data_IF_428018327003
#
_entry.id   IF_428018327003
#
_cell.length_a   1.000
_cell.length_b   1.000
_cell.length_c   1.000
_cell.angle_alpha   90.00
_cell.angle_beta   90.00
_cell.angle_gamma   90.00
#
_symmetry.space_group_name_H-M   'P 1'
#
loop_
_entity.id
_entity.type
_entity.pdbx_description
1 polymer ?
#
# COMPACT_ATOMS: atom_id res chain seq x y z
N UNK A 1 59.90 -27.13 -6.96
CA UNK A 1 59.62 -26.11 -5.96
C UNK A 1 59.66 -24.94 -6.26
N UNK A 2 59.15 -24.07 -7.17
CA UNK A 2 59.57 -22.24 -7.19
C UNK A 2 60.21 -22.07 -6.32
N UNK A 3 61.28 -21.16 -6.39
CA UNK A 3 62.18 -20.68 -5.39
C UNK A 3 61.19 -19.03 -5.16
N UNK A 4 62.11 -18.45 -3.66
CA UNK A 4 61.19 -17.63 -3.47
C UNK A 4 61.35 -16.24 -4.28
N UNK A 5 62.54 -16.26 -4.41
CA UNK A 5 62.61 -14.88 -5.77
C UNK A 5 62.26 -14.84 -7.08
N UNK A 6 61.86 -16.27 -7.86
CA UNK A 6 61.07 -16.73 -8.52
C UNK A 6 59.44 -15.91 -8.49
N UNK A 7 58.94 -16.41 -7.27
CA UNK A 7 57.77 -16.14 -6.94
C UNK A 7 57.56 -14.49 -6.73
N UNK A 8 58.84 -13.81 -6.06
CA UNK A 8 58.72 -12.62 -5.70
C UNK A 8 58.98 -12.12 -7.32
N UNK A 9 59.45 -12.11 -8.25
CA UNK A 9 59.66 -11.74 -9.41
C UNK A 9 57.83 -11.83 -10.15
N UNK A 10 57.71 -12.72 -10.49
CA UNK A 10 56.12 -13.35 -10.66
C UNK A 10 54.90 -11.90 -10.53
N UNK A 11 54.91 -11.94 -9.02
CA UNK A 11 54.06 -10.97 -8.18
C UNK A 11 54.45 -9.95 -8.50
N UNK A 12 55.85 -9.22 -8.89
CA UNK A 12 55.93 -7.63 -9.55
C UNK A 12 55.53 -7.78 -11.40
N UNK A 13 55.81 -8.65 -12.37
CA UNK A 13 55.61 -8.86 -13.06
C UNK A 13 53.69 -9.03 -13.88
N UNK A 14 53.08 -9.68 -12.68
CA UNK A 14 52.02 -9.19 -12.71
C UNK A 14 51.23 -7.94 -12.08
N UNK A 15 51.51 -7.37 -11.33
CA UNK A 15 51.36 -6.23 -10.83
C UNK A 15 51.49 -4.97 -11.73
N UNK A 16 53.44 -5.00 -12.37
CA UNK A 16 53.19 -3.82 -13.72
C UNK A 16 52.62 -4.58 -14.88
N UNK A 17 51.88 -5.28 -15.33
CA UNK A 17 51.13 -5.76 -16.45
C UNK A 17 49.07 -5.40 -16.00
N UNK A 18 48.91 -5.57 -14.39
CA UNK A 18 47.58 -5.28 -14.08
C UNK A 18 47.58 -3.53 -14.17
N UNK A 19 48.70 -2.45 -13.94
CA UNK A 19 48.77 -1.30 -13.99
C UNK A 19 48.26 -0.90 -15.29
N UNK A 20 49.21 -1.49 -16.16
CA UNK A 20 49.33 -1.04 -18.02
C UNK A 20 48.07 -1.65 -18.37
N UNK A 21 47.32 -2.70 -17.94
CA UNK A 21 45.95 -2.51 -18.39
C UNK A 21 44.97 -1.85 -17.54
N UNK A 22 45.11 -1.42 -16.66
CA UNK A 22 44.48 -0.37 -16.13
C UNK A 22 44.46 1.21 -16.51
N UNK A 23 45.50 1.61 -16.93
CA UNK A 23 46.12 2.36 -17.71
C UNK A 23 45.53 2.57 -19.38
N UNK A 24 45.70 1.94 -19.50
CA UNK A 24 45.14 1.71 -21.29
C UNK A 24 43.64 1.47 -21.01
N UNK A 25 42.98 1.05 -20.67
CA UNK A 25 41.19 1.27 -19.45
C UNK A 25 41.34 2.66 -19.41
N UNK A 26 41.38 3.39 -18.76
CA UNK A 26 41.41 4.72 -18.14
C UNK A 26 41.96 5.59 -19.47
N UNK A 27 42.38 5.54 -20.22
CA UNK A 27 42.85 5.96 -21.63
C UNK A 27 41.47 5.52 -22.57
N UNK A 28 41.22 4.63 -22.51
CA UNK A 28 40.04 4.31 -23.20
C UNK A 28 38.69 5.10 -22.78
N UNK A 29 38.22 5.11 -21.57
CA UNK A 29 37.37 5.85 -21.14
C UNK A 29 37.62 7.47 -21.05
N UNK A 30 38.72 7.79 -21.13
CA UNK A 30 38.60 9.75 -21.29
C UNK A 30 38.48 9.59 -22.90
N UNK A 31 38.76 8.95 -23.91
CA UNK A 31 38.91 8.67 -25.45
C UNK A 31 37.39 9.00 -25.71
N UNK A 32 36.41 8.54 -24.90
CA UNK A 32 34.32 8.46 -25.67
C UNK A 32 34.59 9.99 -25.52
N UNK A 33 34.00 10.60 -26.57
CA UNK A 33 33.53 11.79 -26.80
C UNK A 33 32.30 11.97 -25.95
N UNK A 34 32.46 13.03 -25.49
CA UNK A 34 30.99 13.74 -24.99
C UNK A 34 30.44 14.19 -25.96
N UNK A 35 28.96 13.68 -26.30
CA UNK A 35 28.34 13.86 -26.89
C UNK A 35 27.49 15.24 -26.66
N UNK A 36 28.26 16.52 -26.93
CA UNK A 36 27.97 17.66 -27.16
C UNK A 36 26.91 17.78 -28.53
N UNK A 37 25.76 17.02 -28.38
CA UNK A 37 24.49 17.32 -28.98
C UNK A 37 23.46 18.54 -28.05
N UNK A 38 23.96 19.35 -28.66
CA UNK A 38 22.92 20.87 -28.04
C UNK A 38 21.56 20.30 -28.69
N UNK A 39 20.59 19.56 -28.10
CA UNK A 39 19.76 19.35 -28.36
C UNK A 39 18.67 20.64 -27.58
N UNK A 40 18.09 21.20 -27.96
CA UNK A 40 17.00 22.39 -27.24
C UNK A 40 16.16 21.97 -26.50
N UNK A 41 15.87 22.49 -25.69
CA UNK A 41 15.11 22.31 -24.56
C UNK A 41 14.05 21.55 -24.91
N UNK A 42 13.70 19.95 -24.89
CA UNK A 42 12.82 19.39 -24.80
C UNK A 42 11.73 19.71 -23.33
N UNK A 43 10.51 20.60 -24.14
CA UNK A 43 9.80 20.43 -22.72
C UNK A 43 10.20 19.12 -21.50
N UNK A 44 10.76 19.22 -20.25
CA UNK A 44 11.09 18.64 -19.28
C UNK A 44 9.15 18.15 -18.80
N UNK A 45 9.20 16.70 -19.74
CA UNK A 45 8.30 16.17 -19.45
C UNK A 45 8.89 15.69 -17.61
N UNK A 46 7.58 15.75 -17.02
CA UNK A 46 7.56 15.63 -15.72
C UNK A 46 8.64 14.25 -15.11
N UNK A 47 9.55 14.69 -14.92
CA UNK A 47 10.62 13.46 -14.06
C UNK A 47 9.12 12.91 -13.34
N UNK A 48 8.65 12.04 -12.98
CA UNK A 48 7.82 11.27 -11.88
C UNK A 48 9.10 11.25 -10.88
N UNK A 49 8.49 11.64 -9.80
CA UNK A 49 9.48 11.80 -8.66
C UNK A 49 8.66 10.15 -7.85
N UNK A 50 9.47 9.49 -8.16
CA UNK A 50 8.26 8.14 -7.24
C UNK A 50 8.66 8.76 -5.93
N UNK A 51 7.20 9.08 -5.77
CA UNK A 51 7.01 9.49 -4.57
C UNK A 51 6.01 8.26 -4.18
N UNK A 52 5.61 8.13 -2.73
CA UNK A 52 4.93 7.54 -2.34
C UNK A 52 3.77 8.46 -2.58
N UNK A 53 2.46 7.34 -3.18
CA UNK A 53 1.27 7.69 -3.58
C UNK A 53 0.64 8.29 -2.40
N UNK A 54 -0.23 9.79 -2.99
CA UNK A 54 -0.91 10.59 -1.57
C UNK A 54 -1.93 10.49 -2.08
N UNK A 55 -2.97 10.82 -0.70
CA UNK A 55 -4.59 10.75 -0.68
C UNK A 55 -4.79 11.75 -2.17
N UNK A 56 -5.88 10.86 -3.11
CA UNK A 56 -6.41 11.49 -3.87
C UNK A 56 -5.76 11.02 -5.31
N UNK A 57 -4.42 10.49 -5.33
CA UNK A 57 -3.55 10.26 -6.69
C UNK A 57 -4.53 8.95 -6.77
N UNK A 58 -4.02 8.92 -8.77
CA UNK A 58 -4.19 7.32 -8.90
C UNK A 58 -3.34 6.66 -8.51
N UNK A 59 -4.05 5.11 -7.82
CA UNK A 59 -2.85 3.94 -7.67
C UNK A 59 -1.98 4.08 -8.39
N UNK A 60 -0.71 3.63 -8.11
CA UNK A 60 0.48 3.39 -9.26
C UNK A 60 0.00 1.58 -9.51
N UNK A 61 0.31 1.92 -11.17
CA UNK A 61 -0.54 0.93 -11.81
C UNK A 61 1.30 -0.45 -11.61
N UNK A 62 0.81 -1.98 -11.42
CA UNK A 62 2.05 -2.48 -11.16
C UNK A 62 1.31 -4.18 -11.78
N UNK A 63 2.29 -4.52 -12.56
CA UNK A 63 1.75 -6.04 -12.26
C UNK A 63 2.92 -6.96 -11.82
N UNK A 64 2.01 -8.36 -11.23
CA UNK A 64 2.76 -9.14 -10.13
C UNK A 64 2.57 -10.52 -10.07
N UNK A 65 3.18 -11.71 -10.13
CA UNK A 65 2.89 -12.86 -9.47
C UNK A 65 2.41 -12.45 -7.54
N UNK A 66 1.19 -13.69 -7.49
CA UNK A 66 0.96 -13.82 -6.56
C UNK A 66 0.45 -15.25 -5.84
N UNK A 67 0.45 -15.45 -4.96
CA UNK A 67 -0.29 -16.79 -4.62
C UNK A 67 -1.47 -16.91 -5.27
N UNK A 68 -2.25 -16.14 -5.92
CA UNK A 68 -3.61 -16.49 -6.70
C UNK A 68 -3.37 -16.83 -8.23
N UNK A 69 -2.15 -16.43 -8.41
CA UNK A 69 -1.76 -16.29 -9.95
C UNK A 69 -1.28 -14.74 -10.46
N UNK A 70 -1.29 -14.43 -11.51
CA UNK A 70 -0.56 -13.03 -12.18
C UNK A 70 -1.85 -11.80 -11.87
N UNK A 71 -1.64 -10.66 -11.20
CA UNK A 71 -2.61 -9.70 -11.32
C UNK A 71 -2.09 -8.19 -12.16
N UNK A 72 -3.07 -7.77 -12.79
CA UNK A 72 -2.52 -6.09 -13.39
C UNK A 72 -3.12 -5.45 -12.28
N UNK A 73 -2.73 -4.53 -11.31
CA UNK A 73 -3.33 -3.99 -10.17
C UNK A 73 -3.31 -1.98 -11.06
N UNK A 74 -4.45 -1.73 -10.88
CA UNK A 74 -5.02 -1.67 -9.79
C UNK A 74 -6.27 -2.33 -11.08
N UNK A 75 -6.28 -2.78 -12.23
CA UNK A 75 -7.07 -3.03 -13.34
C UNK A 75 -7.92 -4.15 -13.15
N UNK A 76 -7.28 -5.15 -12.64
CA UNK A 76 -8.30 -6.47 -12.60
C UNK A 76 -9.44 -6.05 -10.75
N UNK A 77 -9.18 -4.94 -10.28
CA UNK A 77 -10.10 -4.59 -9.06
C UNK A 77 -11.26 -3.40 -9.61
N UNK A 78 -11.15 -3.38 -10.93
CA UNK A 78 -12.09 -2.07 -10.91
C UNK A 78 -13.47 -2.26 -10.57
N UNK A 79 -14.28 -1.24 -10.34
CA UNK A 79 -15.56 -1.72 -9.72
C UNK A 79 -15.59 -2.22 -7.89
N UNK A 80 -14.47 -2.07 -7.75
CA UNK A 80 -14.20 -2.75 -5.89
C UNK A 80 -13.34 -2.07 -5.31
N UNK A 81 -13.86 -1.99 -3.78
CA UNK A 81 -12.52 -1.35 -2.93
C UNK A 81 -11.47 -2.34 -2.92
N UNK A 82 -10.45 -1.73 -2.55
CA UNK A 82 -9.17 -2.68 -2.49
C UNK A 82 -8.13 -2.28 -1.29
N UNK A 83 -8.43 -2.89 -0.53
CA UNK A 83 -7.14 -2.75 0.57
C UNK A 83 -5.51 -3.28 0.21
N UNK A 84 -4.58 -2.72 -0.30
CA UNK A 84 -3.58 -3.23 -0.53
C UNK A 84 -2.51 -3.25 0.83
N UNK A 85 -1.87 -3.99 1.02
CA UNK A 85 -1.81 -4.24 2.73
C UNK A 85 0.29 -4.98 2.64
N UNK A 86 1.19 -4.01 3.39
CA UNK A 86 2.34 -4.62 3.41
C UNK A 86 2.43 -5.61 4.75
N UNK A 87 3.58 -6.50 4.66
CA UNK A 87 3.99 -6.85 6.03
C UNK A 87 5.89 -7.30 5.71
N UNK A 88 6.09 -6.89 6.77
CA UNK A 88 7.43 -7.12 7.02
C UNK A 88 8.39 -8.68 6.49
N UNK A 89 7.90 -9.70 7.02
CA UNK A 89 8.20 -11.11 6.35
C UNK A 89 7.82 -12.77 6.47
N UNK A 90 7.65 -13.44 5.54
CA UNK A 90 6.95 -14.99 5.75
C UNK A 90 7.12 -15.29 7.37
N UNK A 91 6.89 -16.27 8.10
CA UNK A 91 7.12 -16.73 9.06
C UNK A 91 7.94 -15.88 10.32
N UNK A 92 7.27 -14.67 10.36
CA UNK A 92 7.20 -13.89 11.56
C UNK A 92 6.03 -13.56 12.21
N UNK A 93 6.34 -13.38 13.74
CA UNK A 93 5.17 -13.98 14.64
C UNK A 93 3.90 -13.00 14.89
N UNK A 94 4.34 -11.34 14.44
CA UNK A 94 3.32 -10.54 14.30
C UNK A 94 2.74 -10.76 13.13
N UNK A 95 3.39 -11.09 11.54
CA UNK A 95 2.40 -10.86 10.81
C UNK A 95 1.82 -12.40 10.67
N UNK A 96 2.31 -13.70 10.81
CA UNK A 96 1.32 -14.70 11.10
C UNK A 96 -0.06 -14.18 11.96
N UNK A 97 -0.16 -13.70 13.21
CA UNK A 97 -1.16 -13.05 14.01
C UNK A 97 -2.03 -12.18 12.87
N UNK A 98 -1.15 -11.31 11.99
CA UNK A 98 -2.35 -10.44 11.27
C UNK A 98 -2.68 -11.62 9.74
N UNK A 99 -2.10 -12.43 9.24
CA UNK A 99 -2.83 -12.86 8.68
C UNK A 99 -3.73 -14.45 8.97
N UNK A 100 -3.77 -14.49 10.06
CA UNK A 100 -4.57 -15.28 10.92
C UNK A 100 -6.07 -14.61 11.02
N UNK A 101 -5.71 -13.30 11.46
CA UNK A 101 -7.10 -12.31 11.45
C UNK A 101 -7.47 -11.78 10.47
N UNK A 102 -6.57 -11.77 9.30
CA UNK A 102 -7.32 -11.31 7.67
C UNK A 102 -8.34 -12.03 7.12
N UNK A 103 -7.62 -13.46 7.33
CA UNK A 103 -8.16 -14.54 6.96
C UNK A 103 -9.47 -15.44 7.22
N UNK A 104 -9.92 -14.78 8.86
CA UNK A 104 -11.20 -15.05 9.76
C UNK A 104 -11.90 -14.01 9.19
N UNK A 105 -11.41 -12.20 8.75
CA UNK A 105 -12.39 -11.37 8.54
C UNK A 105 -12.53 -10.95 7.30
N UNK A 106 -12.20 -11.45 6.08
CA UNK A 106 -12.04 -11.48 5.03
C UNK A 106 -13.60 -11.61 4.71
N UNK A 107 -14.37 -12.62 4.73
CA UNK A 107 -16.07 -12.50 4.30
C UNK A 107 -16.44 -11.20 5.21
N UNK A 108 -15.93 -10.22 5.93
CA UNK A 108 -16.40 -9.17 6.38
C UNK A 108 -15.95 -8.07 5.22
N UNK A 109 -15.11 -7.54 5.17
CA UNK A 109 -14.44 -7.19 3.56
C UNK A 109 -15.11 -7.21 2.60
N UNK A 110 -15.22 -8.72 1.79
CA UNK A 110 -15.90 -8.84 1.00
C UNK A 110 -17.20 -8.54 0.62
N UNK A 111 -18.17 -8.69 1.95
CA UNK A 111 -19.67 -8.03 1.66
C UNK A 111 -19.28 -7.00 1.92
N UNK A 112 -18.04 -5.64 2.41
CA UNK A 112 -18.46 -4.73 1.67
C UNK A 112 -18.22 -4.11 0.21
N UNK A 113 -17.92 -5.20 -0.27
CA UNK A 113 -17.12 -4.94 -1.87
C UNK A 113 -15.87 -4.75 -1.97
N UNK A 114 -15.35 -5.44 -0.97
CA UNK A 114 -13.77 -4.44 -0.62
C UNK A 114 -12.78 -6.25 -0.97
N UNK A 115 -11.90 -6.10 -1.86
CA UNK A 115 -10.89 -7.10 -2.04
C UNK A 115 -9.17 -6.81 -1.03
N UNK A 116 -9.22 -7.95 -0.26
CA UNK A 116 -7.81 -7.95 0.27
C UNK A 116 -6.63 -8.09 -0.66
N UNK A 117 -5.40 -7.61 -0.74
CA UNK A 117 -4.50 -7.85 -1.57
C UNK A 117 -3.09 -7.69 -0.47
N UNK A 118 -3.02 -8.61 -0.30
CA UNK A 118 -1.42 -8.80 0.65
C UNK A 118 0.07 -8.47 -0.44
N UNK A 119 1.00 -8.02 0.10
CA UNK A 119 2.43 -8.20 -0.63
C UNK A 119 3.65 -8.39 0.67
N UNK A 120 4.50 -8.92 0.51
CA UNK A 120 5.91 -8.54 0.80
C UNK A 120 6.85 -9.10 0.03
N UNK A 121 8.18 -8.66 0.26
CA UNK A 121 9.47 -8.69 -0.22
C UNK A 121 10.15 -10.27 -0.05
N UNK A 122 9.16 -11.38 0.24
CA UNK A 122 9.20 -12.70 0.10
C UNK A 122 9.14 -13.09 -1.16
N UNK A 123 9.41 -14.03 -1.07
CA UNK A 123 9.43 -15.22 -2.98
C UNK A 123 7.77 -16.05 -2.68
N UNK A 124 7.17 -16.21 -4.20
CA UNK A 124 5.94 -16.91 -3.83
C UNK A 124 6.00 -18.24 -3.38
N UNK A 125 7.16 -18.80 -3.20
CA UNK A 125 7.47 -20.28 -2.77
C UNK A 125 7.37 -19.84 -0.99
N UNK A 126 7.90 -19.06 -0.68
CA UNK A 126 7.74 -18.45 0.54
C UNK A 126 6.75 -18.35 1.33
N UNK A 127 5.98 -17.56 0.73
CA UNK A 127 4.70 -17.09 0.86
C UNK A 127 3.41 -18.62 0.96
N UNK A 128 3.75 -19.75 0.01
CA UNK A 128 2.69 -21.12 -0.57
C UNK A 128 3.21 -21.78 0.70
N UNK A 129 4.54 -21.93 1.30
CA UNK A 129 5.33 -22.65 2.48
C UNK A 129 4.73 -21.87 3.75
N UNK A 130 4.57 -21.00 4.10
CA UNK A 130 4.01 -19.98 5.09
C UNK A 130 2.52 -20.05 5.53
N UNK A 131 1.45 -19.66 4.09
CA UNK A 131 0.49 -19.92 3.67
C UNK A 131 -0.15 -21.40 4.72
N UNK A 132 0.08 -22.50 4.17
CA UNK A 132 0.45 -23.52 4.06
C UNK A 132 0.12 -24.11 6.28
N UNK A 133 1.76 -23.09 6.62
CA UNK A 133 2.03 -23.86 7.49
C UNK A 133 0.99 -22.60 8.97
N UNK A 134 0.12 -21.81 8.16
CA UNK A 134 -0.76 -21.15 9.06
C UNK A 134 -1.77 -22.16 9.49
N UNK A 135 -2.47 -22.55 7.98
CA UNK A 135 -3.21 -23.27 8.03
C UNK A 135 -3.14 -24.60 8.91
N UNK A 136 -2.14 -25.54 8.38
CA UNK A 136 -2.00 -26.56 8.97
C UNK A 136 -1.25 -26.69 10.80
N UNK A 137 -0.77 -25.64 11.24
CA UNK A 137 0.33 -25.73 12.52
C UNK A 137 0.00 -24.61 13.46
N UNK A 138 -0.87 -23.54 12.66
CA UNK A 138 -0.80 -22.13 13.86
C UNK A 138 -1.82 -22.31 14.72
N UNK A 139 -2.13 -22.11 15.74
CA UNK A 139 -2.99 -21.68 16.52
C UNK A 139 -2.87 -21.01 17.26
N UNK A 140 -3.99 -19.31 17.27
CA UNK A 140 -3.62 -18.32 17.97
C UNK A 140 -5.38 -17.18 18.32
N UNK A 141 -5.45 -17.36 19.85
CA UNK A 141 -6.69 -16.45 20.00
C UNK A 141 -8.07 -17.62 19.40
N UNK A 142 -7.95 -18.60 19.64
CA UNK A 142 -8.57 -19.74 19.49
C UNK A 142 -9.22 -19.98 17.62
N UNK A 143 -8.26 -19.04 17.26
CA UNK A 143 -8.26 -19.35 15.45
C UNK A 143 -7.22 -20.65 15.15
N UNK A 144 -7.38 -20.97 14.23
CA UNK A 144 -6.80 -22.65 13.91
C UNK A 144 -7.94 -23.20 12.63
N UNK A 145 -6.97 -23.71 12.02
CA UNK A 145 -6.77 -24.44 10.34
C UNK A 145 -7.63 -22.79 9.24
N UNK A 146 -7.05 -21.40 10.14
CA UNK A 146 -7.34 -20.45 8.58
C UNK A 146 -6.77 -20.60 7.52
N UNK A 147 -7.48 -20.38 6.66
CA UNK A 147 -7.20 -20.73 4.80
C UNK A 147 -7.08 -19.28 4.69
N UNK A 148 -6.15 -18.58 4.59
CA UNK A 148 -5.83 -17.36 3.52
C UNK A 148 -6.04 -17.30 1.58
N UNK A 149 -7.48 -17.09 1.73
CA UNK A 149 -7.61 -16.76 0.34
C UNK A 149 -7.57 -16.17 -0.61
N UNK A 150 -6.82 -14.43 -0.01
CA UNK A 150 -6.69 -13.44 -1.07
C UNK A 150 -5.26 -13.76 -1.34
N UNK A 151 -5.01 -12.96 -2.42
CA UNK A 151 -3.80 -13.20 -3.01
C UNK A 151 -2.71 -12.39 -2.47
N UNK A 152 -1.58 -12.82 -2.58
CA UNK A 152 0.03 -12.62 -1.55
C UNK A 152 0.88 -12.39 -2.51
N UNK A 153 1.39 -10.85 -2.77
CA UNK A 153 1.83 -10.68 -4.31
C UNK A 153 3.31 -11.21 -3.71
N UNK A 154 4.53 -11.48 -4.34
CA UNK A 154 5.72 -11.85 -4.10
C UNK A 154 6.58 -10.53 -4.77
N UNK A 155 7.20 -9.85 -3.99
CA UNK A 155 7.84 -8.42 -4.81
C UNK A 155 10.01 -8.74 -4.09
N UNK A 156 9.95 -9.35 -4.34
CA UNK A 156 11.33 -9.96 -3.87
C UNK A 156 12.38 -8.72 -4.50
N UNK A 157 11.97 -7.66 -5.57
CA UNK A 157 12.65 -6.96 -6.48
C UNK A 157 12.37 -5.41 -5.75
N UNK A 158 11.66 -5.76 -4.93
CA UNK A 158 10.81 -4.72 -3.93
C UNK A 158 10.86 -3.34 -4.79
N UNK A 159 9.78 -3.55 -6.19
CA UNK A 159 9.40 -2.51 -6.60
C UNK A 159 7.91 -2.32 -6.61
N UNK A 160 7.23 -2.83 -6.43
CA UNK A 160 5.99 -2.26 -6.36
C UNK A 160 6.00 -1.66 -4.60
N UNK A 161 6.96 -2.29 -3.48
CA UNK A 161 6.86 -1.59 -2.37
C UNK A 161 7.86 -0.20 -2.12
N UNK A 162 8.80 -0.53 -3.16
CA UNK A 162 9.17 1.27 -3.26
C UNK A 162 8.25 2.09 -4.45
N UNK A 163 7.78 1.49 -5.30
CA UNK A 163 6.53 2.51 -5.75
C UNK A 163 5.43 2.47 -4.93
N UNK A 164 5.15 2.27 -4.09
CA UNK A 164 4.22 2.37 -2.70
C UNK A 164 4.78 3.43 -1.36
N UNK A 165 5.80 2.98 -1.43
CA UNK A 165 6.85 3.82 -0.09
C UNK A 165 6.66 3.10 1.09
N UNK A 166 6.51 1.73 0.87
CA UNK A 166 6.35 0.73 1.76
C UNK A 166 7.96 0.26 2.52
N UNK A 167 8.83 0.47 1.70
CA UNK A 167 10.19 0.49 1.87
C UNK A 167 10.15 1.66 3.15
N UNK A 168 10.40 2.02 3.92
CA UNK A 168 11.04 3.33 5.48
C UNK A 168 12.83 3.17 5.79
N UNK A 169 13.51 3.86 5.08
CA UNK A 169 14.78 3.20 5.12
C UNK A 169 15.78 3.65 7.21
N UNK A 170 14.38 4.42 7.64
CA UNK A 170 14.75 4.79 9.08
C UNK A 170 13.80 3.01 10.33
N UNK A 171 13.16 2.50 9.12
CA UNK A 171 13.12 1.02 9.89
C UNK A 171 13.62 0.14 9.46
N UNK A 172 13.78 -0.34 8.15
CA UNK A 172 14.44 -1.29 7.60
C UNK A 172 14.38 -0.71 5.94
N UNK A 173 15.48 -1.13 5.42
CA UNK A 173 16.20 -1.01 3.88
C UNK A 173 15.79 -2.16 2.96
N UNK A 174 15.31 -3.74 3.73
CA UNK A 174 15.09 -4.81 3.11
C UNK A 174 13.78 -5.60 3.89
N UNK A 175 12.87 -4.66 4.38
CA UNK A 175 11.15 -5.55 4.69
C UNK A 175 10.83 -3.93 4.64
N UNK A 176 9.42 -4.33 3.87
CA UNK A 176 8.67 -3.51 3.72
C UNK A 176 7.76 -3.07 5.35
N UNK A 177 7.44 -2.26 5.82
CA UNK A 177 7.04 -1.79 6.58
C UNK A 177 5.17 -2.30 6.21
N UNK A 178 4.29 -2.08 7.67
CA UNK A 178 2.95 -2.84 7.73
C UNK A 178 2.28 -1.51 7.20
N UNK A 179 2.16 -1.52 5.63
CA UNK A 179 1.49 -0.05 5.05
C UNK A 179 -0.04 -0.83 4.93
N UNK A 180 -1.05 0.40 4.88
CA UNK A 180 -2.04 -0.24 4.30
C UNK A 180 -2.65 1.32 3.56
N UNK A 181 -3.02 0.97 2.24
CA UNK A 181 -3.60 1.44 1.76
C UNK A 181 -5.27 1.39 1.04
N UNK A 182 -5.93 2.54 1.22
CA UNK A 182 -7.03 1.98 0.73
C UNK A 182 -7.32 2.50 -0.16
N UNK A 183 -7.64 1.84 -1.14
CA UNK A 183 -7.91 2.24 -3.24
C UNK A 183 -9.19 1.98 -3.35
N UNK A 184 -10.34 3.20 -3.78
CA UNK A 184 -12.12 2.85 -3.97
C UNK A 184 -11.68 2.26 -5.35
N UNK A 185 -13.15 2.14 -6.51
CA UNK A 185 -13.05 1.37 -7.16
C UNK A 185 -12.89 1.76 -8.73
N UNK A 186 -12.62 3.37 -8.73
CA UNK A 186 -12.32 4.16 -9.61
C UNK A 186 -10.44 4.11 -9.71
N UNK A 187 -10.02 3.21 -8.23
CA UNK A 187 -8.98 3.51 -8.57
C UNK A 187 -7.57 4.05 -8.17
N UNK A 188 -8.58 5.39 -6.78
CA UNK A 188 -8.40 6.62 -6.86
C UNK A 188 -7.17 6.00 -5.02
N UNK A 189 -6.30 6.42 -4.93
CA UNK A 189 -5.85 5.90 -2.94
C UNK A 189 -7.00 7.27 -2.38
N UNK A 190 -7.48 6.55 -1.64
CA UNK A 190 -8.65 7.11 -0.68
C UNK A 190 -7.98 7.32 0.96
N UNK A 191 -7.38 6.52 1.38
CA UNK A 191 -6.34 6.78 2.80
C UNK A 191 -5.44 5.60 2.51
N UNK A 192 -4.26 6.13 3.89
CA UNK A 192 -3.24 5.49 3.71
C UNK A 192 -2.57 5.42 5.39
N UNK A 193 -2.02 4.45 5.85
CA UNK A 193 -2.08 4.15 7.45
C UNK A 193 -0.61 2.98 7.09
N UNK A 194 0.03 3.77 7.95
CA UNK A 194 1.46 3.12 8.31
C UNK A 194 2.22 2.75 9.52
N UNK A 195 2.51 2.00 10.12
CA UNK A 195 2.42 1.07 11.33
C UNK A 195 4.11 0.56 11.07
N UNK A 196 4.78 0.48 12.43
CA UNK A 196 6.14 0.64 12.52
C UNK A 196 6.42 -1.22 12.48
N UNK A 197 7.10 -1.84 12.00
CA UNK A 197 7.57 -3.85 12.06
C UNK A 197 7.14 -3.72 13.32
N UNK A 198 7.11 -3.45 14.71
CA UNK A 198 6.69 -3.74 16.34
C UNK A 198 5.27 -4.32 16.44
N UNK A 199 4.41 -3.48 15.11
CA UNK A 199 2.98 -2.75 16.16
C UNK A 199 1.93 -3.79 14.73
N UNK A 200 1.19 -4.60 15.37
CA UNK A 200 0.46 -4.78 14.72
C UNK A 200 -1.09 -4.68 14.50
N UNK A 201 -1.83 -4.03 13.53
CA UNK A 201 -2.64 -3.78 13.25
C UNK A 201 -4.14 -4.00 13.62
N UNK A 202 -4.85 -2.75 13.76
CA UNK A 202 -5.76 -2.97 14.14
C UNK A 202 -7.25 -2.82 13.27
N UNK A 203 -7.49 -3.99 13.29
CA UNK A 203 -8.65 -4.47 12.82
C UNK A 203 -9.98 -4.29 12.37
N UNK A 204 -10.29 -3.78 13.38
CA UNK A 204 -11.74 -2.83 13.51
C UNK A 204 -11.46 -1.59 13.31
N UNK A 205 -10.44 -0.60 13.48
CA UNK A 205 -10.15 0.21 12.38
C UNK A 205 -10.09 0.12 10.88
N UNK A 206 -9.62 -0.42 10.32
CA UNK A 206 -9.45 -0.92 8.86
C UNK A 206 -11.35 -1.15 8.39
N UNK A 207 -11.48 -1.98 9.54
CA UNK A 207 -13.25 -2.01 8.52
C UNK A 207 -13.96 -0.93 9.04
N UNK A 208 -13.77 -0.19 10.17
CA UNK A 208 -14.48 1.05 10.29
C UNK A 208 -14.11 1.93 8.96
N UNK A 209 -13.21 2.37 9.01
CA UNK A 209 -12.15 3.25 8.10
C UNK A 209 -13.00 3.30 6.43
N UNK A 210 -12.65 1.71 5.93
CA UNK A 210 -13.79 1.23 4.83
C UNK A 210 -15.14 2.22 4.97
N UNK A 211 -16.04 1.46 5.84
CA UNK A 211 -17.31 1.99 5.99
C UNK A 211 -17.48 3.25 6.06
N UNK A 212 -16.68 3.82 6.44
CA UNK A 212 -16.63 5.78 6.83
C UNK A 212 -16.81 6.20 5.57
N UNK A 213 -15.47 5.85 4.43
CA UNK A 213 -15.33 6.33 3.17
C UNK A 213 -16.55 5.95 2.30
N UNK A 214 -17.25 4.82 2.68
CA UNK A 214 -17.94 4.45 1.65
C UNK A 214 -19.41 5.25 2.11
N UNK A 215 -19.56 5.53 2.92
CA UNK A 215 -20.73 6.01 3.42
C UNK A 215 -20.64 7.32 3.07
N UNK A 216 -19.74 8.28 3.07
CA UNK A 216 -19.45 9.71 2.64
C UNK A 216 -19.61 9.82 1.25
N UNK A 217 -19.28 8.91 0.36
CA UNK A 217 -19.18 8.60 -0.90
C UNK A 217 -21.18 8.63 -1.33
N UNK A 218 -21.32 7.76 -0.83
CA UNK A 218 -22.50 7.41 -1.22
C UNK A 218 -24.13 8.46 -0.65
N UNK A 219 -23.61 9.36 0.33
CA UNK A 219 -24.76 10.06 1.07
C UNK A 219 -24.04 11.63 0.83
N UNK A 220 -22.77 11.36 0.47
CA UNK A 220 -22.71 12.86 0.08
C UNK A 220 -22.04 13.40 1.63
N UNK A 221 -21.51 12.97 2.81
CA UNK A 221 -20.98 13.24 4.19
C UNK A 221 -19.83 13.20 4.58
N UNK A 222 -19.73 13.70 6.06
CA UNK A 222 -18.72 13.26 6.52
C UNK A 222 -19.20 12.54 7.85
N UNK A 223 -17.97 11.68 8.39
CA UNK A 223 -18.03 10.91 9.37
C UNK A 223 -17.11 12.00 10.66
N UNK A 224 -17.63 12.42 11.92
CA UNK A 224 -17.42 13.29 12.92
C UNK A 224 -16.11 12.05 13.65
N UNK A 225 -15.22 12.44 13.99
CA UNK A 225 -14.21 12.71 14.85
C UNK A 225 -15.01 11.34 15.86
N UNK A 226 -14.45 9.78 16.00
CA UNK A 226 -14.78 8.06 16.74
C UNK A 226 -15.77 8.04 16.43
N UNK A 227 -16.20 8.39 15.17
CA UNK A 227 -17.56 7.73 14.13
C UNK A 227 -17.69 6.42 14.13
N UNK A 228 -18.79 5.61 14.43
CA UNK A 228 -18.83 4.14 14.07
C UNK A 228 -20.17 4.14 13.42
N UNK A 229 -20.34 3.02 12.96
CA UNK A 229 -21.10 2.42 12.27
C UNK A 229 -22.65 2.26 12.84
N UNK A 230 -23.16 3.32 12.23
CA UNK A 230 -24.98 3.91 13.32
C UNK A 230 -24.94 4.70 14.23
N UNK A 231 -23.33 5.37 13.90
CA UNK A 231 -23.88 6.82 14.79
C UNK A 231 -24.13 8.28 13.60
N UNK A 232 -24.31 9.15 14.10
CA UNK A 232 -24.72 10.66 13.00
C UNK A 232 -23.70 11.05 12.47
N UNK A 233 -23.83 11.20 11.10
CA UNK A 233 -23.22 12.31 9.98
C UNK A 233 -23.11 13.35 10.11
N UNK A 234 -22.04 14.21 9.41
CA UNK A 234 -21.94 15.36 9.32
C UNK A 234 -22.58 15.48 7.93
N UNK A 235 -23.76 16.42 8.10
CA UNK A 235 -23.62 17.17 6.42
C UNK A 235 -22.79 18.42 6.13
N UNK A 236 -22.28 18.42 4.63
CA UNK A 236 -21.52 19.33 4.82
C UNK A 236 -21.45 21.00 4.86
N UNK A 237 -20.89 21.59 4.69
CA UNK A 237 -21.07 22.94 5.76
C UNK A 237 -21.95 23.54 4.25
N UNK A 238 -22.79 24.55 4.23
CA UNK A 238 -23.51 25.70 3.82
C UNK A 238 -22.60 26.39 3.03
N UNK A 239 -22.84 26.14 1.31
CA UNK A 239 -21.93 27.02 0.81
C UNK A 239 -22.15 27.96 0.22
N UNK A 240 -23.39 28.72 0.76
CA UNK A 240 -23.50 30.03 0.60
C UNK A 240 -24.28 30.34 1.93
N UNK A 241 -24.39 31.96 1.97
CA UNK A 241 -25.31 32.83 3.27
C UNK A 241 -26.37 32.41 3.09
N UNK A 242 -27.50 32.05 1.99
CA UNK A 242 -29.04 31.87 1.83
C UNK A 242 -28.81 30.21 2.38
N UNK A 243 -28.06 29.31 1.81
CA UNK A 243 -27.85 27.82 2.31
C UNK A 243 -28.24 27.87 3.81
N UNK A 244 -26.90 28.84 4.57
CA UNK A 244 -26.52 28.61 5.47
C UNK A 244 -27.82 29.56 6.52
N UNK A 245 -28.68 30.75 6.08
CA UNK A 245 -30.11 30.61 6.49
C UNK A 245 -31.02 30.07 6.51
N UNK A 246 -31.20 29.59 5.22
CA UNK A 246 -32.38 28.52 4.96
C UNK A 246 -31.86 27.23 6.01
N UNK A 247 -31.10 26.95 6.54
CA UNK A 247 -30.35 25.33 7.10
C UNK A 247 -30.93 26.17 8.49
N UNK A 248 -31.03 27.15 9.51
CA UNK A 248 -31.21 27.39 10.58
C UNK A 248 -33.14 27.57 10.53
N UNK A 249 -33.60 28.57 9.62
CA UNK A 249 -35.05 28.11 9.44
C UNK A 249 -36.09 27.45 9.32
N UNK A 250 -35.35 26.39 8.74
CA UNK A 250 -35.93 24.99 8.39
C UNK A 250 -35.40 23.81 8.58
N UNK A 251 -36.55 23.17 9.59
CA UNK A 251 -35.86 22.07 10.19
C UNK A 251 -36.09 21.00 8.86
N UNK A 252 -35.01 20.10 8.40
CA UNK A 252 -35.04 18.92 7.65
C UNK A 252 -35.23 17.79 8.40
N UNK A 253 -36.39 17.01 8.35
CA UNK A 253 -36.76 15.51 8.78
C UNK A 253 -35.14 15.01 8.59
N UNK A 254 -34.96 14.65 10.23
CA UNK A 254 -33.93 13.50 10.56
C UNK A 254 -32.27 14.35 10.07
N UNK A 255 -32.46 15.63 10.26
CA UNK A 255 -31.44 16.40 10.31
C UNK A 255 -31.22 17.84 11.62
N UNK A 256 -30.09 17.44 12.29
CA UNK A 256 -29.97 17.96 13.36
C UNK A 256 -29.01 19.38 12.90
N UNK A 257 -29.19 20.71 13.22
CA UNK A 257 -27.91 21.50 13.01
C UNK A 257 -28.23 21.98 14.41
N UNK A 258 -26.84 22.23 15.07
CA UNK A 258 -26.63 23.10 16.29
C UNK A 258 -26.12 24.68 15.66
N UNK A 259 -25.24 24.39 14.72
CA UNK A 259 -25.41 25.96 14.52
C UNK A 259 -25.40 25.86 12.84
N UNK A 260 -25.12 26.52 11.67
CA UNK A 260 -25.20 26.85 9.96
C UNK A 260 -24.38 25.72 9.69
N UNK A 261 -22.92 25.78 10.19
CA UNK A 261 -22.42 24.74 9.74
C UNK A 261 -21.60 23.27 10.58
N UNK A 262 -22.89 23.35 11.43
CA UNK A 262 -22.51 22.00 12.12
C UNK A 262 -23.85 21.37 12.50
N UNK A 263 -24.41 20.70 11.07
CA UNK A 263 -25.32 19.78 11.43
C UNK A 263 -25.20 18.15 10.83
N UNK A 264 -25.60 17.56 12.00
CA UNK A 264 -25.99 16.08 11.81
C UNK A 264 -26.80 15.74 10.93
N UNK A 265 -26.76 14.13 10.84
CA UNK A 265 -27.62 13.28 9.98
C UNK A 265 -27.79 12.33 10.53
N UNK A 266 -29.12 11.22 10.92
CA UNK A 266 -28.74 10.25 10.89
C UNK A 266 -29.15 9.15 9.79
N UNK A 267 -28.12 8.18 9.99
CA UNK A 267 -28.70 7.24 9.00
C UNK A 267 -28.60 6.27 9.65
N UNK A 268 -29.51 5.12 9.13
CA UNK A 268 -29.74 3.77 9.70
C UNK A 268 -28.57 2.97 9.49
N UNK A 269 -28.55 1.41 10.49
CA UNK A 269 -27.40 0.74 10.33
C UNK A 269 -27.30 0.02 9.02
N UNK A 270 -28.48 -0.19 8.25
CA UNK A 270 -28.73 -0.77 7.18
C UNK A 270 -27.99 0.20 5.79
N UNK A 271 -28.21 1.39 6.22
CA UNK A 271 -28.07 2.49 4.77
C UNK A 271 -26.56 2.38 5.10
N UNK A 272 -25.66 2.56 6.23
CA UNK A 272 -24.26 2.36 6.63
C UNK A 272 -23.79 0.57 5.89
N UNK A 273 -24.14 0.09 6.09
CA UNK A 273 -24.33 -1.41 5.80
C UNK A 273 -23.78 -1.76 4.44
N UNK A 274 -24.92 -1.31 4.08
CA UNK A 274 -25.53 -1.44 2.57
C UNK A 274 -26.21 -0.16 1.46
N UNK A 275 -24.83 0.80 1.40
CA UNK A 275 -24.71 1.62 0.85
C UNK A 275 -24.97 1.51 -0.68
N UNK A 276 -25.76 2.74 -1.30
CA UNK A 276 -25.97 2.96 -2.64
C UNK A 276 -24.89 2.91 -3.35
N UNK A 277 -24.68 1.96 -4.30
CA UNK A 277 -23.68 2.10 -5.10
C UNK A 277 -23.99 3.27 -6.14
N UNK A 278 -22.89 4.03 -6.50
CA UNK A 278 -22.91 5.02 -7.08
C UNK A 278 -21.72 4.65 -8.35
#
# INVERSE_FOLDING_TARGET
MKTKPELEQKVTDLTTAIRQKLHELYEYVAEVPENNAQTKPKEQGQQESVGMPRIGDAAPEFYAMTTQGEINFPRDYKGKWVILFSHPADFTPVCTSEFMTFAKREPEFSALNCQLVGLSIDGLYSHIAWLRTIKEKIEFKGMKNMEVTFPLIEDISMDVAKKYGMIQPGESTTQAVRAVFFIDPIGKVRAVIYYPLSLGRNFDELKRALIAMQTADAYSVATPADWQPGDAVIVPPAGSCGTAKDRMDTKEEGVTCHDWFFCTKELSLEQVQNPPKK
#
